data_IF_019953744823
#
_entry.id   IF_019953744823
#
_cell.length_a   1.000
_cell.length_b   1.000
_cell.length_c   1.000
_cell.angle_alpha   90.00
_cell.angle_beta   90.00
_cell.angle_gamma   90.00
#
_symmetry.space_group_name_H-M   'P 1'
#
loop_
_entity.id
_entity.type
_entity.pdbx_description
1 polymer ?
2 non-polymer ?
3 water ?
#
# COMPACT_ATOMS: atom_id res chain seq x y z
N UNK A 41 3.30 -12.66 16.84
CA UNK A 41 3.39 -11.44 17.63
C UNK A 41 4.44 -10.48 17.07
N UNK A 42 4.07 -9.73 16.04
CA UNK A 42 2.79 -9.89 15.36
C UNK A 42 2.93 -10.58 14.01
N UNK A 43 2.14 -11.63 13.81
CA UNK A 43 2.12 -12.37 12.58
C UNK A 43 0.96 -11.92 11.66
N UNK A 44 1.23 -11.81 10.37
CA UNK A 44 0.24 -11.40 9.38
C UNK A 44 -0.19 -12.55 8.48
N UNK A 45 -1.49 -12.76 8.33
CA UNK A 45 -1.97 -13.80 7.46
C UNK A 45 -2.91 -13.18 6.45
N UNK A 46 -2.72 -13.52 5.18
CA UNK A 46 -3.54 -12.95 4.12
C UNK A 46 -4.42 -13.96 3.43
N UNK A 47 -5.62 -13.55 3.07
CA UNK A 47 -6.59 -14.45 2.43
C UNK A 47 -7.27 -13.74 1.27
N UNK A 48 -7.72 -14.52 0.29
CA UNK A 48 -8.62 -14.00 -0.74
C UNK A 48 -9.99 -14.43 -0.40
N UNK A 49 -10.94 -13.57 -0.73
CA UNK A 49 -12.32 -13.79 -0.41
C UNK A 49 -13.14 -13.52 -1.65
N UNK A 50 -13.93 -14.49 -2.03
CA UNK A 50 -14.75 -14.35 -3.22
C UNK A 50 -15.90 -13.44 -2.88
N UNK A 51 -16.30 -12.62 -3.85
CA UNK A 51 -17.47 -11.76 -3.70
C UNK A 51 -18.67 -12.53 -3.17
N UNK A 52 -18.83 -13.78 -3.58
CA UNK A 52 -20.02 -14.50 -3.12
C UNK A 52 -20.02 -14.77 -1.61
N UNK A 53 -18.85 -14.73 -0.97
CA UNK A 53 -18.74 -15.06 0.45
C UNK A 53 -18.44 -13.83 1.31
N UNK A 54 -18.35 -12.68 0.67
CA UNK A 54 -17.85 -11.48 1.33
C UNK A 54 -18.77 -11.05 2.47
N UNK A 56 -21.03 -12.89 4.13
CA UNK A 56 -21.00 -13.86 5.21
C UNK A 56 -19.74 -13.78 6.06
N UNK A 57 -18.62 -13.57 5.40
CA UNK A 57 -17.37 -13.45 6.12
C UNK A 57 -17.45 -12.25 7.04
N UNK A 58 -17.96 -11.14 6.52
CA UNK A 58 -18.07 -9.92 7.36
C UNK A 58 -18.98 -10.12 8.59
N UNK A 59 -20.12 -10.74 8.37
CA UNK A 59 -21.05 -10.93 9.46
C UNK A 59 -20.42 -11.84 10.52
N UNK A 60 -19.66 -12.83 10.09
CA UNK A 60 -18.99 -13.67 11.07
C UNK A 60 -17.96 -12.93 11.88
N UNK A 61 -17.16 -12.10 11.23
CA UNK A 61 -16.16 -11.33 11.97
C UNK A 61 -16.85 -10.39 12.98
N UNK A 62 -17.98 -9.83 12.59
CA UNK A 62 -18.63 -8.81 13.37
C UNK A 62 -19.14 -9.39 14.70
N UNK A 63 -19.25 -10.72 14.76
CA UNK A 63 -19.72 -11.38 15.96
C UNK A 63 -18.66 -11.31 17.01
N UNK A 64 -17.43 -11.09 16.60
CA UNK A 64 -16.34 -11.11 17.55
C UNK A 64 -15.55 -9.83 17.61
N UNK A 65 -15.69 -8.95 16.61
CA UNK A 65 -14.97 -7.68 16.64
C UNK A 65 -15.87 -6.60 16.08
N UNK A 66 -15.86 -5.43 16.72
CA UNK A 66 -16.63 -4.29 16.20
C UNK A 66 -15.97 -3.80 14.94
N UNK A 67 -16.74 -3.14 14.09
CA UNK A 67 -16.25 -2.63 12.84
C UNK A 67 -16.18 -1.10 12.91
N UNK A 68 -15.10 -0.56 12.37
CA UNK A 68 -14.95 0.88 12.22
C UNK A 68 -15.89 1.40 11.15
N UNK A 69 -16.58 2.52 11.40
CA UNK A 69 -17.45 3.13 10.39
C UNK A 69 -17.00 4.58 10.09
N UNK A 114 -16.51 3.56 2.49
CA UNK A 114 -17.06 4.34 1.35
C UNK A 114 -16.01 5.15 0.57
N UNK A 115 -15.13 5.87 1.29
CA UNK A 115 -14.04 6.56 0.57
C UNK A 115 -12.95 5.58 0.10
N UNK A 116 -12.38 5.92 -1.04
CA UNK A 116 -11.38 5.10 -1.63
C UNK A 116 -10.13 5.33 -0.82
N UNK A 117 -9.33 4.29 -0.62
CA UNK A 117 -7.95 4.47 -0.19
C UNK A 117 -7.03 4.41 -1.40
N UNK A 118 -6.12 5.37 -1.49
CA UNK A 118 -5.09 5.38 -2.53
C UNK A 118 -3.76 4.95 -1.97
N UNK A 119 -3.16 3.92 -2.56
CA UNK A 119 -1.81 3.62 -2.23
C UNK A 119 -0.95 3.60 -3.48
N UNK A 120 0.02 4.49 -3.53
CA UNK A 120 0.83 4.74 -4.72
C UNK A 120 2.25 4.25 -4.42
N UNK A 121 2.59 3.10 -5.01
CA UNK A 121 3.84 2.38 -4.74
C UNK A 121 5.00 2.87 -5.60
N UNK A 122 6.21 2.79 -5.04
CA UNK A 122 7.42 3.21 -5.74
C UNK A 122 8.21 1.99 -6.19
N UNK A 123 9.00 2.17 -7.23
CA UNK A 123 10.03 1.22 -7.61
C UNK A 123 10.93 1.98 -8.57
N UNK A 124 11.99 1.36 -9.05
CA UNK A 124 12.72 1.99 -10.15
C UNK A 124 12.38 1.32 -11.49
N UNK A 125 12.90 1.83 -12.59
CA UNK A 125 12.43 1.31 -13.87
C UNK A 125 12.97 -0.08 -14.15
N UNK A 126 13.92 -0.53 -13.36
CA UNK A 126 14.34 -1.92 -13.39
C UNK A 126 13.50 -2.80 -12.49
N UNK A 127 12.50 -2.24 -11.82
CA UNK A 127 11.63 -3.05 -10.96
C UNK A 127 12.43 -3.85 -9.90
N UNK A 128 13.49 -3.23 -9.40
CA UNK A 128 14.30 -3.88 -8.36
C UNK A 128 13.54 -4.22 -7.08
N UNK A 129 12.69 -3.30 -6.62
CA UNK A 129 11.98 -3.55 -5.37
C UNK A 129 11.03 -4.71 -5.57
N UNK A 130 10.37 -4.73 -6.72
CA UNK A 130 9.46 -5.81 -7.07
C UNK A 130 10.21 -7.19 -7.12
N UNK A 131 11.35 -7.20 -7.81
CA UNK A 131 12.24 -8.38 -7.88
C UNK A 131 12.63 -8.87 -6.50
N UNK A 132 13.10 -7.97 -5.64
CA UNK A 132 13.48 -8.34 -4.28
C UNK A 132 12.31 -8.82 -3.47
N UNK A 133 11.15 -8.19 -3.62
CA UNK A 133 9.99 -8.55 -2.80
C UNK A 133 9.49 -9.95 -3.16
N UNK A 134 9.58 -10.29 -4.44
CA UNK A 134 9.14 -11.59 -4.92
C UNK A 134 10.16 -12.70 -4.62
N UNK A 135 11.44 -12.42 -4.76
CA UNK A 135 12.45 -13.44 -4.53
C UNK A 135 12.79 -13.53 -3.06
N UNK A 136 12.58 -12.42 -2.34
CA UNK A 136 12.67 -12.32 -0.89
C UNK A 136 14.11 -12.06 -0.49
N UNK A 137 14.69 -11.07 -1.16
CA UNK A 137 16.07 -10.65 -1.04
C UNK A 137 16.18 -9.29 -0.39
N UNK A 138 17.27 -9.02 0.31
CA UNK A 138 17.50 -7.65 0.80
C UNK A 138 16.36 -7.08 1.68
N UNK A 139 15.77 -7.91 2.56
CA UNK A 139 14.71 -7.45 3.47
C UNK A 139 13.46 -7.00 2.72
N UNK A 140 13.61 -6.79 1.42
CA UNK A 140 12.47 -6.58 0.55
C UNK A 140 11.51 -5.49 1.04
N UNK A 141 12.02 -4.27 1.15
CA UNK A 141 11.13 -3.16 1.51
C UNK A 141 10.19 -2.81 0.37
N UNK A 142 9.02 -2.31 0.73
CA UNK A 142 8.18 -1.60 -0.22
C UNK A 142 8.04 -0.16 0.28
N UNK A 143 7.70 0.75 -0.63
CA UNK A 143 7.53 2.17 -0.33
C UNK A 143 6.28 2.68 -1.04
N UNK A 144 5.42 3.41 -0.32
CA UNK A 144 4.21 3.96 -0.94
C UNK A 144 3.78 5.27 -0.30
N UNK A 145 3.00 6.03 -1.07
CA UNK A 145 2.25 7.19 -0.59
C UNK A 145 0.84 6.70 -0.36
N UNK A 146 0.24 7.04 0.76
CA UNK A 146 -1.10 6.59 1.07
C UNK A 146 -2.00 7.75 1.53
N UNK A 147 -3.20 7.85 1.02
CA UNK A 147 -4.15 8.83 1.55
C UNK A 147 -5.53 8.29 1.28
N UNK A 148 -6.48 8.77 2.06
CA UNK A 148 -7.87 8.33 1.98
C UNK A 148 -8.72 9.41 1.39
N UNK A 149 -9.72 9.00 0.64
CA UNK A 149 -10.64 9.96 0.08
C UNK A 149 -10.01 10.69 -1.08
N UNK A 150 -10.69 11.76 -1.48
CA UNK A 150 -10.32 12.49 -2.66
C UNK A 150 -9.26 13.51 -2.30
N UNK A 151 -8.19 13.46 -3.06
CA UNK A 151 -7.06 14.37 -2.88
C UNK A 151 -7.51 15.81 -2.82
N UNK A 152 -8.70 16.11 -3.32
CA UNK A 152 -9.21 17.50 -3.35
C UNK A 152 -9.45 18.03 -1.96
N UNK A 153 -9.91 17.14 -1.08
CA UNK A 153 -10.31 17.53 0.28
C UNK A 153 -9.12 17.71 1.20
N UNK A 154 -7.93 17.76 0.62
CA UNK A 154 -6.72 18.03 1.40
C UNK A 154 -6.52 17.00 2.54
N UNK A 155 -6.48 15.71 2.19
CA UNK A 155 -6.32 14.70 3.25
C UNK A 155 -4.90 14.67 3.78
N UNK A 156 -4.69 13.96 4.88
CA UNK A 156 -3.34 13.64 5.30
C UNK A 156 -2.75 12.60 4.33
N UNK A 157 -1.46 12.77 4.02
CA UNK A 157 -0.75 11.93 3.09
C UNK A 157 0.44 11.36 3.84
N UNK A 158 0.52 10.03 3.80
CA UNK A 158 1.61 9.28 4.43
C UNK A 158 2.57 8.69 3.40
N UNK A 159 3.85 8.79 3.71
CA UNK A 159 4.86 8.10 2.94
C UNK A 159 5.40 7.00 3.85
N UNK A 160 5.29 5.74 3.43
CA UNK A 160 5.44 4.61 4.36
C UNK A 160 6.36 3.61 3.73
N UNK A 161 7.37 3.21 4.48
CA UNK A 161 8.30 2.19 4.03
C UNK A 161 8.13 0.99 4.91
N UNK A 162 7.87 -0.17 4.31
CA UNK A 162 7.60 -1.39 5.06
C UNK A 162 8.60 -2.48 4.74
N UNK A 163 9.27 -3.02 5.76
CA UNK A 163 10.26 -4.07 5.56
C UNK A 163 10.06 -5.25 6.51
N UNK A 164 10.07 -6.46 5.96
CA UNK A 164 10.07 -7.67 6.81
C UNK A 164 11.45 -7.97 7.41
N UNK A 165 11.62 -7.61 8.69
CA UNK A 165 12.76 -8.03 9.51
C UNK A 165 12.40 -9.26 10.32
N UNK A 173 10.00 -12.40 10.19
CA UNK A 173 9.20 -12.68 11.39
C UNK A 173 8.42 -11.44 11.87
N UNK A 174 8.94 -10.26 11.57
CA UNK A 174 8.24 -9.01 11.90
C UNK A 174 8.38 -7.89 10.85
N UNK A 175 7.26 -7.36 10.38
CA UNK A 175 7.33 -6.18 9.53
C UNK A 175 7.66 -4.93 10.37
N UNK A 176 8.60 -4.14 9.89
CA UNK A 176 8.91 -2.84 10.46
C UNK A 176 8.37 -1.75 9.50
N UNK A 177 7.67 -0.76 10.04
CA UNK A 177 7.09 0.31 9.23
C UNK A 177 7.68 1.66 9.60
N UNK A 178 8.26 2.36 8.64
CA UNK A 178 8.69 3.75 8.88
C UNK A 178 7.68 4.61 8.15
N UNK A 179 7.03 5.50 8.87
CA UNK A 179 5.88 6.20 8.37
C UNK A 179 6.06 7.70 8.57
N UNK A 180 5.98 8.49 7.50
CA UNK A 180 6.13 9.96 7.57
C UNK A 180 4.85 10.59 7.08
N UNK A 181 4.43 11.68 7.72
CA UNK A 181 3.29 12.40 7.23
C UNK A 181 3.87 13.56 6.40
N UNK A 182 3.44 13.70 5.15
CA UNK A 182 4.00 14.73 4.27
C UNK A 182 2.93 15.75 3.86
N UNK A 183 3.23 17.02 4.04
CA UNK A 183 2.31 18.03 3.52
C UNK A 183 2.37 18.01 2.00
N UNK A 184 1.20 18.09 1.39
CA UNK A 184 1.07 17.76 -0.03
C UNK A 184 2.04 18.57 -0.89
N UNK A 185 2.17 19.85 -0.57
CA UNK A 185 2.94 20.74 -1.44
C UNK A 185 4.43 20.54 -1.31
N UNK A 186 4.87 19.75 -0.34
CA UNK A 186 6.31 19.46 -0.25
C UNK A 186 6.69 18.15 -0.91
N UNK A 187 5.70 17.39 -1.37
CA UNK A 187 6.00 16.02 -1.83
C UNK A 187 6.97 16.02 -2.99
N UNK A 188 6.76 16.89 -3.98
CA UNK A 188 7.63 16.86 -5.16
C UNK A 188 9.08 17.08 -4.75
N UNK A 189 9.31 18.10 -3.93
CA UNK A 189 10.66 18.45 -3.54
C UNK A 189 11.30 17.33 -2.78
N UNK A 190 10.52 16.71 -1.91
CA UNK A 190 11.02 15.62 -1.08
C UNK A 190 11.39 14.38 -1.88
N UNK A 191 10.53 13.98 -2.81
CA UNK A 191 10.82 12.76 -3.57
C UNK A 191 11.60 12.95 -4.88
N UNK A 192 11.63 14.16 -5.43
CA UNK A 192 12.35 14.38 -6.68
C UNK A 192 13.64 15.18 -6.51
N UNK A 193 13.71 16.05 -5.50
CA UNK A 193 14.85 16.96 -5.48
C UNK A 193 15.73 16.86 -4.23
N UNK A 194 15.60 15.80 -3.45
CA UNK A 194 16.44 15.68 -2.28
C UNK A 194 16.27 16.88 -1.32
N UNK A 195 15.14 17.56 -1.39
CA UNK A 195 14.89 18.70 -0.52
C UNK A 195 14.81 18.35 0.97
N UNK A 196 15.53 19.11 1.79
CA UNK A 196 15.59 18.84 3.21
C UNK A 196 14.74 19.79 4.04
N UNK A 197 14.10 20.73 3.37
CA UNK A 197 13.49 21.84 4.07
C UNK A 197 12.23 21.46 4.80
N UNK A 198 11.45 20.53 4.28
CA UNK A 198 10.26 20.12 4.99
C UNK A 198 10.62 19.40 6.32
N UNK A 199 11.59 18.50 6.27
CA UNK A 199 12.14 17.95 7.50
C UNK A 199 12.59 19.06 8.46
N UNK A 200 13.40 19.98 7.94
CA UNK A 200 13.94 21.08 8.78
C UNK A 200 12.86 21.92 9.44
N UNK A 201 11.90 22.37 8.66
CA UNK A 201 10.81 23.14 9.22
C UNK A 201 9.99 22.32 10.21
N UNK A 202 9.81 21.04 9.95
CA UNK A 202 8.97 20.22 10.80
C UNK A 202 9.62 20.05 12.18
N UNK A 203 10.91 19.73 12.17
CA UNK A 203 11.65 19.47 13.39
C UNK A 203 11.73 20.77 14.17
N UNK A 204 11.95 21.87 13.46
CA UNK A 204 11.97 23.20 14.09
C UNK A 204 10.66 23.51 14.84
N UNK A 205 9.53 23.34 14.17
CA UNK A 205 8.25 23.51 14.85
C UNK A 205 8.07 22.56 16.05
N UNK A 206 8.38 21.30 15.87
CA UNK A 206 8.13 20.35 16.94
C UNK A 206 9.02 20.68 18.12
N UNK A 207 10.21 21.13 17.82
CA UNK A 207 11.17 21.40 18.87
C UNK A 207 10.68 22.59 19.70
N UNK A 208 10.13 23.57 19.01
CA UNK A 208 9.57 24.76 19.66
C UNK A 208 8.39 24.40 20.51
N UNK A 209 7.60 23.43 20.09
CA UNK A 209 6.42 23.13 20.90
C UNK A 209 6.64 22.09 22.00
N UNK A 210 7.86 21.54 22.08
CA UNK A 210 8.28 20.77 23.25
C UNK A 210 8.44 19.28 23.09
N UNK A 211 8.47 18.81 21.86
CA UNK A 211 8.72 17.39 21.61
C UNK A 211 10.12 16.98 22.20
N UNK A 212 10.16 15.89 22.94
CA UNK A 212 11.43 15.40 23.55
C UNK A 212 12.49 15.18 22.50
N UNK A 213 13.70 15.54 22.86
CA UNK A 213 14.86 15.21 22.04
C UNK A 213 14.89 13.79 21.44
N UNK A 214 14.57 12.77 22.23
CA UNK A 214 14.66 11.40 21.71
C UNK A 214 13.70 11.19 20.53
N UNK A 215 12.54 11.87 20.60
CA UNK A 215 11.54 11.85 19.54
C UNK A 215 11.92 12.67 18.33
N UNK A 216 12.44 13.87 18.57
CA UNK A 216 12.90 14.68 17.47
C UNK A 216 13.94 13.89 16.69
N UNK A 217 14.83 13.24 17.41
CA UNK A 217 15.91 12.53 16.72
C UNK A 217 15.38 11.35 15.90
N UNK A 218 14.39 10.65 16.43
CA UNK A 218 13.84 9.48 15.73
C UNK A 218 13.14 9.94 14.44
N UNK A 219 12.38 11.03 14.54
CA UNK A 219 11.72 11.61 13.38
C UNK A 219 12.77 12.00 12.33
N UNK A 220 13.83 12.63 12.75
CA UNK A 220 14.87 12.98 11.81
C UNK A 220 15.45 11.73 11.13
N UNK A 221 15.65 10.65 11.87
CA UNK A 221 16.19 9.48 11.21
C UNK A 221 15.20 8.93 10.17
N UNK A 222 13.92 8.93 10.51
CA UNK A 222 12.85 8.50 9.62
C UNK A 222 12.87 9.29 8.30
N UNK A 223 12.91 10.63 8.40
CA UNK A 223 12.99 11.44 7.19
C UNK A 223 14.19 11.06 6.34
N UNK A 224 15.34 10.98 6.96
CA UNK A 224 16.57 10.73 6.22
C UNK A 224 16.59 9.35 5.65
N UNK A 225 16.12 8.35 6.39
CA UNK A 225 16.16 6.99 5.88
C UNK A 225 15.28 6.80 4.64
N UNK A 226 14.09 7.38 4.64
CA UNK A 226 13.20 7.26 3.49
C UNK A 226 13.73 8.04 2.30
N UNK A 227 14.16 9.29 2.51
CA UNK A 227 14.67 10.06 1.38
C UNK A 227 15.92 9.40 0.78
N UNK A 228 16.80 8.88 1.63
CA UNK A 228 18.04 8.29 1.11
C UNK A 228 17.73 7.02 0.33
N UNK A 229 16.74 6.27 0.81
CA UNK A 229 16.25 5.08 0.15
C UNK A 229 15.75 5.39 -1.27
N UNK A 230 15.01 6.48 -1.37
CA UNK A 230 14.50 6.95 -2.65
C UNK A 230 15.66 7.35 -3.55
N UNK A 231 16.58 8.15 -3.01
CA UNK A 231 17.65 8.68 -3.85
C UNK A 231 18.59 7.60 -4.29
N UNK A 232 19.07 6.84 -3.32
CA UNK A 232 20.04 5.80 -3.60
C UNK A 232 19.55 4.81 -4.65
N UNK A 233 18.24 4.56 -4.69
CA UNK A 233 17.74 3.47 -5.55
C UNK A 233 16.94 4.00 -6.73
N UNK A 234 17.00 5.31 -6.91
CA UNK A 234 16.30 5.97 -8.00
C UNK A 234 14.82 5.59 -8.07
N UNK A 235 14.16 5.57 -6.91
CA UNK A 235 12.77 5.18 -6.84
C UNK A 235 11.91 6.31 -7.37
N UNK A 236 10.79 5.96 -7.99
CA UNK A 236 9.81 6.94 -8.40
C UNK A 236 8.44 6.32 -8.17
N UNK A 237 7.37 7.13 -8.13
CA UNK A 237 6.02 6.57 -8.13
C UNK A 237 5.80 5.76 -9.42
N UNK A 238 5.31 4.51 -9.31
CA UNK A 238 5.07 3.66 -10.47
C UNK A 238 3.59 3.31 -10.70
N UNK A 239 2.88 2.89 -9.66
CA UNK A 239 1.48 2.52 -9.85
C UNK A 239 0.72 2.63 -8.54
N UNK A 240 -0.59 2.79 -8.66
CA UNK A 240 -1.44 2.98 -7.51
C UNK A 240 -2.34 1.77 -7.35
N UNK A 241 -2.66 1.41 -6.11
CA UNK A 241 -3.76 0.49 -5.84
C UNK A 241 -4.83 1.35 -5.22
N UNK A 242 -6.09 1.16 -5.63
CA UNK A 242 -7.21 1.84 -5.04
C UNK A 242 -8.17 0.77 -4.55
N UNK A 243 -8.79 0.93 -3.38
CA UNK A 243 -9.70 -0.07 -2.85
C UNK A 243 -10.49 0.59 -1.72
N UNK A 244 -11.53 -0.07 -1.24
CA UNK A 244 -12.19 0.31 0.00
C UNK A 244 -11.83 -0.72 1.09
N UNK A 245 -11.64 -0.23 2.32
CA UNK A 245 -11.26 -1.08 3.45
C UNK A 245 -12.32 -1.12 4.54
N UNK A 246 -12.64 -2.32 4.99
CA UNK A 246 -13.44 -2.50 6.19
C UNK A 246 -12.50 -3.03 7.24
N UNK A 247 -12.48 -2.38 8.40
CA UNK A 247 -11.53 -2.70 9.46
C UNK A 247 -12.23 -3.09 10.76
N UNK A 248 -11.80 -4.19 11.37
CA UNK A 248 -12.42 -4.75 12.58
C UNK A 248 -11.39 -4.85 13.68
N UNK A 249 -11.73 -4.36 14.86
CA UNK A 249 -10.72 -4.12 15.90
C UNK A 249 -11.42 -3.73 17.20
N UNK A 250 -11.08 -4.42 18.30
CA UNK A 250 -11.47 -4.01 19.66
C UNK A 250 -10.47 -2.98 20.17
N UNK A 251 -10.95 -1.78 20.52
CA UNK A 251 -10.07 -0.74 21.07
C UNK A 251 -9.14 -1.26 22.17
N UNK A 252 -7.86 -0.86 22.09
CA UNK A 252 -6.84 -1.21 23.05
C UNK A 252 -6.56 -2.70 23.20
N UNK A 253 -7.01 -3.48 22.22
CA UNK A 253 -6.75 -4.91 22.23
C UNK A 253 -5.93 -5.29 20.98
N UNK A 254 -4.76 -5.88 21.21
CA UNK A 254 -3.78 -6.18 20.17
C UNK A 254 -3.88 -7.57 19.62
N UNK A 255 -4.46 -8.46 20.41
CA UNK A 255 -4.48 -9.88 20.10
C UNK A 255 -4.76 -10.09 18.62
N UNK A 256 -5.91 -9.58 18.16
CA UNK A 256 -6.37 -9.79 16.79
C UNK A 256 -6.76 -8.49 16.15
N UNK A 257 -6.60 -8.42 14.84
CA UNK A 257 -7.14 -7.29 14.10
C UNK A 257 -7.30 -7.71 12.64
N UNK A 258 -8.40 -7.28 12.04
CA UNK A 258 -8.78 -7.78 10.72
C UNK A 258 -9.15 -6.66 9.76
N UNK A 259 -8.52 -6.64 8.58
CA UNK A 259 -8.98 -5.82 7.50
C UNK A 259 -9.44 -6.64 6.28
N UNK A 260 -10.47 -6.13 5.63
CA UNK A 260 -10.88 -6.62 4.30
C UNK A 260 -10.92 -5.44 3.33
N UNK A 261 -10.17 -5.58 2.24
CA UNK A 261 -10.09 -4.64 1.13
C UNK A 261 -10.82 -5.17 -0.08
N UNK A 262 -11.75 -4.40 -0.59
CA UNK A 262 -12.58 -4.74 -1.76
C UNK A 262 -12.50 -3.72 -2.88
N UNK A 263 -13.03 -4.05 -4.07
CA UNK A 263 -12.97 -3.11 -5.18
C UNK A 263 -11.53 -2.74 -5.55
N UNK A 264 -10.63 -3.71 -5.45
CA UNK A 264 -9.24 -3.43 -5.67
C UNK A 264 -8.95 -3.23 -7.18
N UNK A 265 -8.36 -2.07 -7.52
CA UNK A 265 -7.99 -1.75 -8.90
C UNK A 265 -6.56 -1.23 -8.87
N UNK A 266 -5.79 -1.60 -9.88
CA UNK A 266 -4.38 -1.20 -10.06
C UNK A 266 -4.35 -0.23 -11.19
N UNK A 267 -3.60 0.85 -11.05
CA UNK A 267 -3.57 1.87 -12.13
C UNK A 267 -2.14 2.32 -12.35
N UNK A 268 -1.67 2.32 -13.60
CA UNK A 268 -0.31 2.76 -13.93
C UNK A 268 -0.12 4.24 -13.62
N UNK A 269 1.05 4.60 -13.12
CA UNK A 269 1.26 6.00 -12.70
C UNK A 269 2.76 6.28 -12.80
N UNK A 270 3.39 5.73 -13.82
CA UNK A 270 4.86 5.79 -13.95
C UNK A 270 5.27 6.92 -14.90
N UNK A 271 6.54 7.25 -14.88
CA UNK A 271 7.11 8.17 -15.86
C UNK A 271 8.12 7.45 -16.75
N UNK A 272 7.84 6.20 -17.12
CA UNK A 272 8.79 5.43 -17.93
C UNK A 272 9.00 5.95 -19.37
N UNK A 273 7.90 6.25 -20.07
CA UNK A 273 7.98 6.72 -21.44
C UNK A 273 8.60 8.13 -21.50
N UNK A 274 9.66 8.29 -22.30
CA UNK A 274 10.35 9.58 -22.38
C UNK A 274 9.44 10.62 -22.99
N UNK A 275 8.62 10.22 -23.95
CA UNK A 275 7.56 11.10 -24.44
C UNK A 275 6.23 10.59 -23.90
N UNK A 276 5.30 11.49 -23.65
CA UNK A 276 4.02 11.05 -23.12
C UNK A 276 4.06 10.07 -21.94
N UNK A 277 4.90 10.35 -20.95
CA UNK A 277 4.86 9.55 -19.71
C UNK A 277 3.48 9.66 -19.12
N UNK A 278 3.03 8.60 -18.46
CA UNK A 278 1.70 8.60 -17.85
C UNK A 278 1.59 9.66 -16.76
N UNK A 279 2.62 9.74 -15.94
CA UNK A 279 2.72 10.73 -14.90
C UNK A 279 3.80 11.71 -15.31
N UNK A 280 3.56 13.00 -15.14
CA UNK A 280 4.63 13.94 -15.41
C UNK A 280 5.86 13.64 -14.52
N UNK A 281 7.07 13.64 -15.08
CA UNK A 281 8.20 13.20 -14.27
C UNK A 281 8.50 14.07 -13.06
N UNK A 282 8.02 15.32 -13.03
CA UNK A 282 8.21 16.20 -11.86
C UNK A 282 6.99 16.39 -11.00
N UNK A 283 5.97 15.56 -11.24
CA UNK A 283 4.75 15.59 -10.46
C UNK A 283 4.58 14.23 -9.78
N UNK A 284 4.19 14.28 -8.50
CA UNK A 284 4.23 13.06 -7.71
C UNK A 284 3.09 12.08 -8.01
N UNK A 285 2.11 12.50 -8.80
CA UNK A 285 0.93 11.67 -9.08
C UNK A 285 0.41 12.04 -10.46
N UNK A 286 -0.32 11.13 -11.10
CA UNK A 286 -0.93 11.47 -12.36
C UNK A 286 -2.15 12.27 -12.01
N UNK A 287 -2.31 13.40 -12.70
CA UNK A 287 -3.26 14.42 -12.27
C UNK A 287 -4.67 14.23 -12.78
N UNK A 288 -4.85 13.43 -13.82
CA UNK A 288 -6.20 13.17 -14.29
C UNK A 288 -7.08 12.51 -13.25
N UNK A 289 -6.59 11.41 -12.64
CA UNK A 289 -7.48 10.61 -11.80
C UNK A 289 -7.80 11.26 -10.46
N UNK A 290 -7.01 12.27 -10.08
CA UNK A 290 -7.23 12.98 -8.85
C UNK A 290 -8.01 14.27 -9.05
N UNK A 291 -8.36 14.57 -10.29
CA UNK A 291 -9.07 15.84 -10.57
C UNK A 291 -10.38 15.83 -9.89
N UNK A 292 -10.78 16.99 -9.41
CA UNK A 292 -12.04 17.12 -8.74
C UNK A 292 -13.15 17.29 -9.78
N UNK A 293 -13.57 16.19 -10.38
CA UNK A 293 -14.57 16.24 -11.44
C UNK A 293 -15.49 15.05 -11.34
N UNK A 294 -16.61 15.11 -12.05
CA UNK A 294 -17.59 14.03 -12.09
C UNK A 294 -17.00 12.63 -12.27
N UNK A 295 -16.33 12.39 -13.40
CA UNK A 295 -15.63 11.11 -13.57
C UNK A 295 -14.13 11.27 -13.86
N UNK A 296 -13.29 11.09 -12.84
CA UNK A 296 -11.86 11.37 -13.02
C UNK A 296 -11.18 10.24 -13.77
N UNK A 297 -11.87 9.13 -13.96
CA UNK A 297 -11.31 7.98 -14.67
C UNK A 297 -11.60 7.99 -16.19
N UNK A 298 -12.29 9.03 -16.63
CA UNK A 298 -12.68 9.24 -18.01
C UNK A 298 -11.59 8.89 -19.02
N UNK A 299 -10.35 9.30 -18.75
CA UNK A 299 -9.30 9.21 -19.75
C UNK A 299 -8.33 8.06 -19.52
N UNK A 300 -8.69 7.22 -18.57
CA UNK A 300 -7.92 6.02 -18.29
C UNK A 300 -8.01 5.04 -19.47
N UNK A 301 -6.87 4.58 -20.01
CA UNK A 301 -6.91 3.56 -21.04
C UNK A 301 -6.87 2.13 -20.51
N UNK A 302 -7.36 1.20 -21.32
CA UNK A 302 -7.48 -0.17 -20.86
C UNK A 302 -6.16 -0.70 -20.36
N UNK A 303 -5.09 -0.41 -21.09
CA UNK A 303 -3.79 -0.93 -20.73
C UNK A 303 -3.18 -0.23 -19.53
N UNK A 304 -3.87 0.75 -18.97
CA UNK A 304 -3.38 1.49 -17.82
C UNK A 304 -3.99 1.00 -16.50
N UNK A 305 -4.96 0.07 -16.55
CA UNK A 305 -5.52 -0.44 -15.29
C UNK A 305 -5.83 -1.91 -15.35
N UNK A 306 -5.89 -2.53 -14.18
CA UNK A 306 -6.33 -3.91 -14.04
C UNK A 306 -7.13 -4.02 -12.76
N UNK A 307 -8.21 -4.76 -12.81
CA UNK A 307 -9.03 -5.04 -11.64
C UNK A 307 -8.57 -6.34 -10.98
N UNK A 308 -8.49 -6.38 -9.65
CA UNK A 308 -8.22 -7.63 -8.97
C UNK A 308 -9.57 -8.27 -8.62
N UNK A 309 -9.74 -9.58 -8.84
CA UNK A 309 -11.12 -10.10 -8.72
C UNK A 309 -11.65 -10.40 -7.32
N UNK A 310 -10.79 -10.52 -6.31
CA UNK A 310 -11.22 -10.91 -4.98
C UNK A 310 -10.97 -9.79 -3.98
N UNK A 311 -11.63 -9.87 -2.82
CA UNK A 311 -11.25 -9.05 -1.68
C UNK A 311 -10.06 -9.69 -0.99
N UNK A 312 -9.25 -8.84 -0.38
CA UNK A 312 -8.09 -9.31 0.36
C UNK A 312 -8.29 -9.04 1.85
N UNK A 314 -6.71 -9.40 5.58
CA UNK A 314 -5.50 -9.61 6.39
C UNK A 314 -5.85 -9.76 7.86
N UNK A 315 -5.39 -10.84 8.44
CA UNK A 315 -5.51 -11.05 9.87
C UNK A 315 -4.15 -10.85 10.50
N UNK A 316 -4.01 -9.81 11.33
CA UNK A 316 -2.81 -9.62 12.12
C UNK A 316 -3.03 -10.17 13.52
N UNK A 317 -2.25 -11.19 13.88
CA UNK A 317 -2.44 -11.89 15.14
C UNK A 317 -1.22 -11.76 16.03
N UNK A 318 -1.44 -11.69 17.33
CA UNK A 318 -0.36 -11.67 18.30
C UNK A 318 0.08 -13.08 18.64
N UNK A 329 -2.97 -18.80 10.21
CA UNK A 329 -3.10 -20.26 10.15
C UNK A 329 -1.90 -21.03 9.56
N UNK A 331 2.29 -21.11 8.79
CA UNK A 331 3.70 -20.74 8.88
C UNK A 331 4.32 -21.35 10.13
N UNK A 340 -12.31 -16.79 21.20
CA UNK A 340 -11.24 -15.81 21.48
C UNK A 340 -10.13 -15.91 20.43
N UNK A 341 -9.77 -17.14 20.09
CA UNK A 341 -8.89 -17.42 18.97
C UNK A 341 -9.49 -18.44 18.03
N UNK A 342 -10.58 -19.08 18.46
CA UNK A 342 -11.01 -20.28 17.75
C UNK A 342 -12.19 -20.05 16.82
N UNK A 343 -12.80 -18.87 16.89
CA UNK A 343 -13.72 -18.45 15.83
C UNK A 343 -12.85 -18.27 14.57
N UNK A 344 -11.63 -17.81 14.80
CA UNK A 344 -10.64 -17.72 13.75
C UNK A 344 -10.47 -19.05 12.98
N UNK A 345 -10.25 -20.17 13.69
CA UNK A 345 -10.11 -21.49 13.07
C UNK A 345 -11.34 -21.87 12.26
N UNK A 346 -12.51 -21.70 12.86
CA UNK A 346 -13.75 -22.06 12.19
C UNK A 346 -13.89 -21.28 10.89
N UNK A 347 -13.52 -20.00 10.93
CA UNK A 347 -13.58 -19.14 9.75
C UNK A 347 -12.59 -19.59 8.69
N UNK A 348 -11.31 -19.62 9.06
CA UNK A 348 -10.21 -19.84 8.13
C UNK A 348 -10.02 -21.27 7.70
N UNK A 349 -10.62 -22.21 8.41
CA UNK A 349 -10.67 -23.59 7.92
C UNK A 349 -12.00 -23.78 7.23
N UNK A 350 -12.54 -22.69 6.71
CA UNK A 350 -13.85 -22.76 6.10
C UNK A 350 -13.69 -22.59 4.61
N UNK A 351 -14.75 -22.85 3.89
CA UNK A 351 -14.71 -22.66 2.45
C UNK A 351 -14.78 -21.16 2.14
N UNK A 352 -14.90 -20.35 3.20
CA UNK A 352 -15.26 -18.93 3.03
C UNK A 352 -14.10 -17.99 2.71
N UNK A 353 -12.88 -18.42 3.02
CA UNK A 353 -11.67 -17.64 2.77
C UNK A 353 -10.62 -18.59 2.21
N UNK A 354 -9.68 -18.06 1.44
CA UNK A 354 -8.63 -18.90 0.88
C UNK A 354 -7.30 -18.29 1.33
N UNK A 355 -6.56 -18.98 2.19
CA UNK A 355 -5.35 -18.37 2.70
C UNK A 355 -4.29 -18.39 1.60
N UNK A 356 -3.49 -17.34 1.49
CA UNK A 356 -2.50 -17.24 0.42
C UNK A 356 -1.22 -16.81 1.10
N UNK A 357 -0.37 -17.81 1.43
CA UNK A 357 0.91 -17.52 2.09
C UNK A 357 1.71 -16.51 1.27
N UNK A 358 2.31 -15.54 1.93
CA UNK A 358 3.20 -14.55 1.31
C UNK A 358 2.58 -13.62 0.28
N UNK A 359 1.25 -13.58 0.19
CA UNK A 359 0.61 -12.65 -0.76
C UNK A 359 1.08 -11.24 -0.54
N UNK A 360 1.43 -10.60 -1.64
CA UNK A 360 1.83 -9.20 -1.59
C UNK A 360 1.06 -8.45 -2.68
N UNK A 361 0.32 -7.44 -2.25
CA UNK A 361 -0.47 -6.61 -3.15
C UNK A 361 0.44 -5.78 -4.05
N UNK A 362 1.59 -5.34 -3.52
CA UNK A 362 2.57 -4.67 -4.35
C UNK A 362 3.02 -5.57 -5.51
N UNK A 363 3.46 -6.77 -5.19
CA UNK A 363 3.90 -7.70 -6.27
C UNK A 363 2.77 -7.97 -7.27
N UNK A 364 1.58 -8.27 -6.76
CA UNK A 364 0.44 -8.53 -7.65
C UNK A 364 0.11 -7.38 -8.59
N UNK A 365 0.13 -6.14 -8.07
CA UNK A 365 -0.16 -4.97 -8.89
C UNK A 365 0.88 -4.78 -9.99
N UNK A 366 2.17 -4.92 -9.66
CA UNK A 366 3.20 -4.80 -10.68
C UNK A 366 2.95 -5.86 -11.77
N UNK A 367 2.71 -7.10 -11.34
CA UNK A 367 2.53 -8.18 -12.33
C UNK A 367 1.31 -7.96 -13.23
N UNK A 368 0.20 -7.58 -12.61
CA UNK A 368 -1.04 -7.36 -13.31
C UNK A 368 -0.95 -6.25 -14.35
N UNK A 369 -0.20 -5.18 -14.03
CA UNK A 369 -0.15 -4.05 -14.92
C UNK A 369 0.90 -4.17 -16.01
N UNK A 370 2.09 -4.59 -15.60
CA UNK A 370 3.27 -4.52 -16.46
C UNK A 370 3.72 -5.87 -17.02
N UNK A 371 3.16 -6.98 -16.53
CA UNK A 371 3.57 -8.30 -17.05
C UNK A 371 3.40 -8.49 -18.54
N UNK A 372 2.31 -7.96 -19.08
CA UNK A 372 2.11 -7.99 -20.51
C UNK A 372 2.79 -6.86 -21.25
N UNK A 373 3.78 -6.21 -20.65
CA UNK A 373 4.38 -5.04 -21.27
C UNK A 373 5.90 -5.24 -21.38
N UNK A 374 6.35 -6.47 -21.17
CA UNK A 374 7.77 -6.80 -21.33
C UNK A 374 8.68 -6.02 -20.41
N UNK A 375 8.26 -5.77 -19.18
CA UNK A 375 9.13 -5.13 -18.23
C UNK A 375 9.66 -6.10 -17.20
N UNK A 376 9.02 -7.27 -17.09
CA UNK A 376 9.26 -8.15 -15.94
C UNK A 376 9.91 -9.44 -16.43
N UNK A 377 10.91 -9.94 -15.70
CA UNK A 377 11.51 -11.23 -15.97
C UNK A 377 10.84 -12.37 -15.21
N UNK A 378 10.26 -12.00 -14.06
CA UNK A 378 9.64 -12.98 -13.17
C UNK A 378 8.25 -12.52 -12.81
N UNK A 379 7.38 -13.49 -12.54
CA UNK A 379 5.99 -13.27 -12.20
C UNK A 379 5.65 -14.11 -10.99
N UNK A 380 4.69 -13.65 -10.16
CA UNK A 380 4.32 -14.47 -9.01
C UNK A 380 3.36 -15.58 -9.41
N UNK A 381 3.51 -16.71 -8.77
CA UNK A 381 2.60 -17.80 -8.98
C UNK A 381 2.07 -18.07 -7.61
N UNK A 382 0.85 -17.59 -7.31
CA UNK A 382 0.28 -17.75 -5.96
C UNK A 382 -0.48 -19.11 -5.83
N UNK A 383 -1.02 -19.57 -6.97
CA UNK A 383 -1.87 -20.77 -7.11
C UNK A 383 -3.20 -20.74 -6.33
N UNK A 386 -4.98 -18.24 -9.09
CA UNK A 386 -6.16 -17.55 -9.56
C UNK A 386 -6.83 -18.30 -10.73
N UNK A 387 -6.38 -19.53 -11.01
CA UNK A 387 -7.01 -20.43 -12.00
C UNK A 387 -7.96 -21.39 -11.27
N UNK A 388 -7.60 -21.65 -10.02
CA UNK A 388 -8.42 -22.32 -9.05
C UNK A 388 -9.72 -21.51 -8.81
N UNK A 389 -10.80 -22.22 -8.49
CA UNK A 389 -12.02 -21.59 -8.03
C UNK A 389 -11.81 -21.59 -6.56
N UNK A 390 -11.66 -20.42 -5.95
CA UNK A 390 -11.28 -20.34 -4.54
C UNK A 390 -12.45 -20.68 -3.62
N UNK A 391 -13.64 -20.82 -4.20
CA UNK A 391 -14.82 -21.18 -3.41
C UNK A 391 -14.84 -22.67 -3.18
N UNK A 392 -14.50 -23.44 -4.23
CA UNK A 392 -14.46 -24.90 -4.16
C UNK A 392 -13.18 -25.35 -3.51
#
# INVERSE_FOLDING_TARGET
XKHHHHHHPXSGLVPRGSAXGEPLASASKFSSIVSNDIDXNFRSFKFWVHNDNLXEVKTRILRHLPVLVYANVPSENDDLVNRFESDISNNDEIVGSSSSTSSVEHGLGARSFDPLINTLYFDNEHFELYNDKLLKLNSAPTLRLRWTGQLSDKPDIFLEKKTLIEDEATGKSEFDLTKLQLKQKFINGFIFEGDKKFKEQTLKKLKESGTAGRDLERLEEDFSEIQNFIIKNELQPVFRTVYTRTAFQIPGDDKIRVTIDSNIVFIKEDSFDRERPIRDPNTWHRTDIDANVANPLKFLRGGEYAKFPYSVXEIKVKSSLDSSXSASSXISNVKLPKKHGQWLNDLTNSHLVKEIPKFSIFVQGVASLYGDDEKLDILPFWLPDLETDIRQ
#
